data_IF_173981980694
#
_entry.id   IF_173981980694
#
_cell.length_a   1.000
_cell.length_b   1.000
_cell.length_c   1.000
_cell.angle_alpha   90.00
_cell.angle_beta   90.00
_cell.angle_gamma   90.00
#
_symmetry.space_group_name_H-M   'P 1'
#
loop_
_entity.id
_entity.type
_entity.pdbx_description
1 polymer ?
#
# COMPACT_ATOMS: atom_id res chain seq x y z
N UNK A 1 -115.22 39.52 45.91
CA UNK A 1 -114.73 38.28 46.63
C UNK A 1 -113.54 37.31 45.59
N UNK A 2 -113.88 37.20 45.06
CA UNK A 2 -113.87 35.89 44.03
C UNK A 2 -112.68 36.50 42.94
N UNK A 3 -113.09 37.59 42.65
CA UNK A 3 -111.85 38.58 41.19
C UNK A 3 -110.83 39.22 41.86
N UNK A 4 -110.95 39.03 43.08
CA UNK A 4 -109.90 39.84 44.03
C UNK A 4 -108.76 38.84 44.09
N UNK A 5 -109.59 37.40 44.94
CA UNK A 5 -108.13 36.58 44.95
C UNK A 5 -107.70 36.09 43.86
N UNK A 6 -108.15 35.97 42.48
CA UNK A 6 -107.99 35.53 41.41
C UNK A 6 -106.73 36.41 41.11
N UNK A 7 -106.81 38.03 40.74
CA UNK A 7 -105.75 39.01 40.54
C UNK A 7 -104.79 38.76 41.66
N UNK A 8 -104.59 38.36 42.70
CA UNK A 8 -103.63 38.14 43.82
C UNK A 8 -103.01 36.84 43.64
N UNK A 9 -104.01 35.94 43.23
CA UNK A 9 -103.16 34.55 42.86
C UNK A 9 -102.00 34.95 41.89
N UNK A 10 -102.67 35.93 40.65
CA UNK A 10 -101.70 35.77 39.40
C UNK A 10 -100.35 36.63 40.18
N UNK A 11 -100.59 37.58 40.59
CA UNK A 11 -99.63 38.81 41.42
C UNK A 11 -98.59 37.30 42.15
N UNK A 12 -99.34 36.43 42.87
CA UNK A 12 -97.98 35.94 43.90
C UNK A 12 -97.49 34.87 42.64
N UNK A 13 -98.20 34.42 41.93
CA UNK A 13 -97.45 33.16 40.58
C UNK A 13 -96.46 34.10 39.47
N UNK A 14 -96.97 35.41 39.78
CA UNK A 14 -95.51 36.55 38.89
C UNK A 14 -94.31 36.47 39.75
N UNK A 15 -94.80 36.95 40.69
CA UNK A 15 -93.57 37.13 41.63
C UNK A 15 -92.83 35.58 42.22
N UNK A 16 -93.10 34.75 42.01
CA UNK A 16 -92.53 33.11 42.06
C UNK A 16 -91.77 32.71 40.72
N UNK A 17 -92.56 32.99 39.80
CA UNK A 17 -91.63 32.98 38.32
C UNK A 17 -90.75 33.91 38.19
N UNK A 18 -90.58 34.82 39.42
CA UNK A 18 -89.60 36.00 38.90
C UNK A 18 -88.70 35.54 39.85
N UNK A 19 -88.83 34.83 40.97
CA UNK A 19 -87.70 34.49 41.94
C UNK A 19 -87.03 33.24 41.28
N UNK A 20 -88.07 32.34 40.07
CA UNK A 20 -87.39 31.13 40.08
C UNK A 20 -86.40 31.68 38.81
N UNK A 21 -86.90 32.70 37.73
CA UNK A 21 -85.97 32.57 36.57
C UNK A 21 -84.52 33.70 37.47
N UNK A 22 -84.65 34.30 38.25
CA UNK A 22 -83.60 35.52 39.16
C UNK A 22 -82.47 33.83 39.43
N UNK A 23 -83.52 32.79 40.22
CA UNK A 23 -82.67 31.75 40.85
C UNK A 23 -81.75 31.07 39.67
N UNK A 24 -82.12 30.94 38.13
CA UNK A 24 -81.96 30.33 37.04
C UNK A 24 -80.87 31.63 36.48
N UNK A 25 -81.01 32.40 36.59
CA UNK A 25 -79.69 33.77 36.09
C UNK A 25 -78.52 33.63 37.04
N UNK A 26 -78.82 33.28 37.95
CA UNK A 26 -77.58 33.34 39.04
C UNK A 26 -76.91 31.89 38.56
N UNK A 27 -77.61 30.57 38.85
CA UNK A 27 -77.22 29.37 38.21
C UNK A 27 -75.94 29.35 36.85
N UNK A 28 -76.85 30.08 36.28
CA UNK A 28 -76.04 30.25 35.03
C UNK A 28 -75.06 31.27 34.84
N UNK A 29 -75.10 32.34 35.34
CA UNK A 29 -73.88 33.32 35.51
C UNK A 29 -72.85 32.28 36.69
N UNK A 30 -73.10 31.51 37.79
CA UNK A 30 -72.27 30.95 38.58
C UNK A 30 -71.62 29.68 37.21
N UNK A 31 -72.38 29.41 36.38
CA UNK A 31 -71.54 28.19 35.91
C UNK A 31 -70.86 29.06 34.70
N UNK A 32 -71.25 29.83 34.42
CA UNK A 32 -70.15 30.62 33.09
C UNK A 32 -69.12 31.23 33.70
N UNK A 33 -69.06 31.86 34.71
CA UNK A 33 -67.92 32.32 35.54
C UNK A 33 -67.41 31.13 36.19
N UNK A 34 -67.56 30.06 36.22
CA UNK A 34 -66.60 28.66 36.73
C UNK A 34 -65.89 27.80 35.37
N UNK A 35 -66.97 28.13 34.43
CA UNK A 35 -66.68 27.39 32.98
C UNK A 35 -65.20 28.28 32.56
N UNK A 36 -65.63 30.11 32.25
CA UNK A 36 -64.43 30.42 32.07
C UNK A 36 -63.42 31.00 32.88
N UNK A 37 -63.37 30.72 34.05
CA UNK A 37 -62.44 30.32 35.26
C UNK A 37 -61.16 28.87 34.43
N UNK A 38 -62.14 28.40 34.31
CA UNK A 38 -61.32 26.51 34.24
C UNK A 38 -60.73 26.50 32.93
N UNK A 39 -61.03 27.49 31.93
CA UNK A 39 -60.70 27.68 30.44
C UNK A 39 -59.53 28.68 30.41
N UNK A 40 -59.86 29.93 31.29
CA UNK A 40 -58.49 30.89 31.72
C UNK A 40 -56.84 30.05 32.49
N UNK A 41 -57.78 29.19 33.54
CA UNK A 41 -56.49 28.11 34.19
C UNK A 41 -55.81 26.72 33.09
N UNK A 42 -56.60 26.44 32.21
CA UNK A 42 -56.25 25.64 30.99
C UNK A 42 -55.38 26.32 30.22
N UNK A 43 -55.67 27.61 29.65
CA UNK A 43 -55.04 28.38 28.79
C UNK A 43 -53.42 28.99 29.60
N UNK A 44 -53.72 29.13 30.89
CA UNK A 44 -52.82 29.98 31.71
C UNK A 44 -51.43 28.66 31.43
N UNK A 45 -52.21 27.35 31.78
CA UNK A 45 -50.98 25.90 31.58
C UNK A 45 -50.22 26.03 30.29
N UNK A 46 -51.33 26.02 29.42
CA UNK A 46 -50.82 25.81 28.08
C UNK A 46 -49.68 26.74 27.20
N UNK A 47 -50.07 27.77 27.87
CA UNK A 47 -49.17 29.10 27.40
C UNK A 47 -48.19 29.18 28.03
N UNK A 48 -48.11 28.51 29.33
CA UNK A 48 -46.77 28.06 30.38
C UNK A 48 -45.66 26.95 29.56
N UNK A 49 -46.56 26.21 29.17
CA UNK A 49 -45.72 24.68 28.76
C UNK A 49 -45.24 25.48 27.62
N UNK A 50 -46.42 26.26 26.89
CA UNK A 50 -45.57 26.72 25.18
C UNK A 50 -44.17 27.74 25.18
N UNK A 51 -44.68 27.97 26.41
CA UNK A 51 -43.02 29.05 26.63
C UNK A 51 -41.63 28.10 27.04
N UNK A 52 -42.02 27.52 27.82
CA UNK A 52 -40.84 26.18 28.25
C UNK A 52 -40.46 25.79 27.01
N UNK A 53 -41.32 25.01 26.03
CA UNK A 53 -41.00 24.31 25.00
C UNK A 53 -40.13 24.73 23.95
N UNK A 54 -40.46 26.98 23.88
CA UNK A 54 -40.12 27.38 23.01
C UNK A 54 -38.44 27.79 23.11
N UNK A 55 -38.26 27.77 24.50
CA UNK A 55 -37.31 28.48 25.57
C UNK A 55 -36.29 27.18 25.00
N UNK A 56 -36.33 25.49 25.66
CA UNK A 56 -35.74 25.06 25.07
C UNK A 56 -35.29 24.43 23.32
N UNK A 57 -36.28 24.78 22.71
CA UNK A 57 -36.08 24.66 20.97
C UNK A 57 -34.95 26.08 20.20
N UNK A 58 -35.23 27.00 21.80
CA UNK A 58 -34.36 28.19 21.39
C UNK A 58 -32.76 27.68 21.41
N UNK A 59 -32.87 27.18 22.89
CA UNK A 59 -31.47 26.67 23.26
C UNK A 59 -30.60 25.66 22.85
N UNK A 60 -31.91 24.29 22.36
CA UNK A 60 -31.23 23.71 21.15
C UNK A 60 -30.79 24.21 19.69
N UNK A 61 -31.47 25.09 19.24
CA UNK A 61 -31.32 25.86 18.06
C UNK A 61 -29.84 26.86 17.94
N UNK A 62 -29.30 27.05 19.30
CA UNK A 62 -28.29 28.41 19.32
C UNK A 62 -26.97 26.87 19.44
N UNK A 63 -27.39 26.16 20.37
CA UNK A 63 -26.10 24.93 20.50
C UNK A 63 -25.64 23.99 19.10
N UNK A 64 -26.95 23.98 18.18
CA UNK A 64 -26.62 23.50 17.13
C UNK A 64 -26.10 23.94 15.97
N UNK A 65 -26.53 25.79 15.57
CA UNK A 65 -25.51 26.66 14.83
C UNK A 65 -24.29 26.70 15.65
N UNK A 66 -23.97 26.43 16.83
CA UNK A 66 -22.44 27.06 17.38
C UNK A 66 -21.36 25.50 16.55
N UNK A 67 -22.46 24.10 16.98
CA UNK A 67 -21.83 23.20 16.20
C UNK A 67 -21.32 22.94 14.81
N UNK A 68 -22.51 23.55 14.09
CA UNK A 68 -22.49 23.75 12.71
C UNK A 68 -21.72 24.65 12.43
N UNK A 69 -21.12 25.91 12.96
CA UNK A 69 -19.96 26.51 12.89
C UNK A 69 -18.62 25.71 13.21
N UNK A 70 -18.38 25.09 14.37
CA UNK A 70 -17.33 24.39 14.38
C UNK A 70 -16.72 23.92 13.74
N UNK A 71 -17.39 22.54 13.36
CA UNK A 71 -17.61 21.37 12.52
C UNK A 71 -17.02 22.02 10.74
N UNK A 72 -18.33 22.79 10.70
CA UNK A 72 -17.30 23.69 9.18
C UNK A 72 -15.94 24.30 9.59
N UNK A 73 -15.57 24.95 10.35
CA UNK A 73 -14.46 25.64 10.67
C UNK A 73 -13.23 24.21 10.61
N UNK A 74 -13.56 23.14 11.20
CA UNK A 74 -12.65 22.31 11.11
C UNK A 74 -12.77 21.52 9.60
N UNK A 75 -13.93 21.27 9.04
CA UNK A 75 -13.60 20.86 7.62
C UNK A 75 -13.16 21.56 6.92
N UNK A 76 -12.71 22.96 7.04
CA UNK A 76 -11.94 23.98 6.31
C UNK A 76 -10.85 23.53 6.26
N UNK A 77 -10.27 23.57 7.78
CA UNK A 77 -9.14 23.16 8.18
C UNK A 77 -8.24 21.83 7.36
N UNK A 78 -8.98 20.16 7.17
CA UNK A 78 -9.26 19.14 6.90
C UNK A 78 -9.08 19.61 5.62
N UNK A 79 -9.65 20.59 5.06
CA UNK A 79 -9.00 20.23 2.99
C UNK A 79 -8.10 21.19 3.30
N UNK A 80 -7.66 22.59 3.27
CA UNK A 80 -6.54 23.17 4.02
C UNK A 80 -4.88 22.22 3.46
N UNK A 81 -5.02 21.11 5.28
CA UNK A 81 -4.25 20.87 5.89
C UNK A 81 -4.00 19.00 4.45
N UNK A 82 -5.04 18.64 3.87
CA UNK A 82 -4.92 17.48 3.39
C UNK A 82 -4.15 18.20 1.66
N UNK A 83 -4.96 19.25 0.64
CA UNK A 83 -4.51 20.14 0.38
C UNK A 83 -2.83 20.14 -0.06
N UNK A 84 -2.28 20.99 1.12
CA UNK A 84 -1.00 20.88 1.75
C UNK A 84 -0.65 19.36 1.57
N UNK A 85 -0.53 18.66 2.00
CA UNK A 85 -0.16 17.31 2.51
C UNK A 85 0.40 16.94 0.85
N UNK A 86 -0.97 16.69 0.02
CA UNK A 86 -1.32 16.52 -1.73
C UNK A 86 -0.21 17.35 -1.76
N UNK A 87 0.33 18.34 -1.92
CA UNK A 87 1.17 19.29 -2.87
C UNK A 87 3.24 19.53 -2.01
N UNK A 88 2.76 18.91 -0.94
CA UNK A 88 4.03 18.51 -0.08
C UNK A 88 4.99 17.75 -0.94
N UNK A 89 6.83 17.96 -1.54
CA UNK A 89 7.34 17.22 -1.63
C UNK A 89 6.91 16.96 -2.95
N UNK A 90 6.62 17.71 -4.05
CA UNK A 90 6.14 16.79 -5.65
C UNK A 90 7.59 16.53 -6.50
N UNK A 91 7.06 15.47 -7.15
CA UNK A 91 8.12 14.36 -7.80
C UNK A 91 7.75 14.11 -8.62
N UNK A 92 8.51 13.93 -9.80
CA UNK A 92 8.49 13.50 -11.34
C UNK A 92 9.42 12.03 -10.69
N UNK A 93 8.40 10.76 -11.28
CA UNK A 93 9.42 9.87 -11.50
C UNK A 93 9.99 8.69 -13.39
N UNK A 94 11.06 9.06 -13.27
CA UNK A 94 11.41 8.56 -14.67
C UNK A 94 11.48 7.21 -14.73
N UNK A 95 10.84 5.76 -15.18
CA UNK A 95 11.20 4.63 -14.92
C UNK A 95 11.82 4.08 -16.21
N UNK A 96 12.91 3.60 -17.13
CA UNK A 96 13.34 3.26 -18.14
C UNK A 96 13.90 1.84 -18.14
N UNK A 97 13.45 1.19 -19.00
CA UNK A 97 13.69 0.09 -19.54
C UNK A 97 14.97 -0.18 -20.10
N UNK A 98 16.10 -0.33 -19.52
CA UNK A 98 17.35 0.03 -20.26
C UNK A 98 17.60 -0.80 -21.16
N UNK A 99 17.56 -2.10 -20.93
CA UNK A 99 17.46 -3.26 -22.43
C UNK A 99 17.28 -2.62 -23.87
N UNK A 100 15.98 -2.05 -23.56
CA UNK A 100 15.66 -1.65 -25.02
C UNK A 100 15.69 0.58 -25.27
N UNK A 101 16.02 0.73 -24.32
CA UNK A 101 15.97 2.58 -23.95
C UNK A 101 17.28 2.58 -23.85
N UNK A 102 18.15 2.74 -24.44
CA UNK A 102 19.83 3.23 -24.91
C UNK A 102 20.33 4.09 -24.72
N UNK A 103 21.15 4.57 -24.16
CA UNK A 103 21.95 6.12 -23.87
C UNK A 103 22.86 5.97 -25.23
N UNK A 104 22.99 7.25 -25.75
CA UNK A 104 23.95 7.75 -26.90
C UNK A 104 25.59 6.78 -26.41
N UNK A 105 26.47 6.24 -27.29
CA UNK A 105 27.39 5.58 -27.07
C UNK A 105 28.39 6.82 -26.90
N UNK A 106 27.98 8.45 -27.11
CA UNK A 106 28.91 9.26 -26.57
C UNK A 106 28.67 9.67 -25.23
N UNK A 107 27.62 9.45 -24.39
CA UNK A 107 27.68 9.38 -23.27
C UNK A 107 28.23 8.56 -22.58
N UNK A 108 27.91 6.81 -23.13
CA UNK A 108 28.39 5.54 -22.66
C UNK A 108 30.19 5.40 -22.93
N UNK A 109 30.28 6.46 -23.96
CA UNK A 109 32.37 6.02 -24.25
C UNK A 109 32.97 6.91 -23.04
N UNK A 110 32.01 8.22 -22.58
CA UNK A 110 32.92 8.79 -21.59
C UNK A 110 32.62 7.92 -20.07
N UNK A 111 32.63 6.63 -19.57
CA UNK A 111 32.76 6.28 -18.71
C UNK A 111 31.30 6.88 -17.41
N UNK A 112 32.75 7.31 -16.41
CA UNK A 112 31.85 7.78 -14.96
C UNK A 112 31.49 9.40 -15.78
N UNK A 113 32.13 9.99 -15.83
CA UNK A 113 31.71 11.22 -16.67
C UNK A 113 30.72 11.46 -17.37
N UNK A 114 30.42 10.55 -18.47
CA UNK A 114 29.66 10.62 -18.98
C UNK A 114 28.01 10.19 -18.52
N UNK A 115 28.04 9.09 -17.54
CA UNK A 115 26.62 8.89 -16.70
C UNK A 115 26.46 10.02 -15.72
N UNK A 116 27.88 11.00 -15.54
CA UNK A 116 27.05 12.27 -14.45
C UNK A 116 26.47 12.99 -15.44
N UNK A 117 27.15 13.41 -16.85
CA UNK A 117 26.10 14.06 -18.07
C UNK A 117 24.71 13.49 -18.16
N UNK A 118 24.82 12.22 -18.27
CA UNK A 118 23.33 11.71 -19.25
C UNK A 118 22.62 11.94 -18.02
N UNK A 119 22.98 11.80 -16.59
CA UNK A 119 22.06 12.09 -15.92
C UNK A 119 21.36 13.54 -15.43
N UNK A 120 22.58 14.35 -15.20
CA UNK A 120 21.99 16.21 -15.65
C UNK A 120 20.75 15.91 -16.80
N UNK A 121 21.13 15.58 -17.86
CA UNK A 121 20.72 15.52 -19.32
C UNK A 121 19.45 15.49 -18.90
N UNK A 122 18.83 14.19 -18.85
CA UNK A 122 17.47 13.25 -18.42
C UNK A 122 16.92 13.83 -17.08
N UNK A 123 17.34 14.57 -16.30
CA UNK A 123 16.57 15.82 -15.65
C UNK A 123 16.26 16.33 -16.21
N UNK A 124 17.10 17.43 -16.87
CA UNK A 124 16.55 18.50 -17.36
C UNK A 124 15.48 18.29 -18.22
N UNK A 125 15.71 17.62 -19.01
CA UNK A 125 14.56 16.63 -20.38
C UNK A 125 13.54 16.83 -19.65
N UNK A 126 13.43 16.09 -18.28
CA UNK A 126 12.00 15.84 -17.46
C UNK A 126 11.69 16.92 -17.30
N UNK A 127 12.34 17.92 -16.48
CA UNK A 127 11.60 19.31 -16.16
C UNK A 127 11.12 19.71 -17.32
N UNK A 128 11.66 20.16 -18.79
CA UNK A 128 11.13 20.68 -19.63
C UNK A 128 9.84 20.17 -19.91
N UNK A 129 9.07 19.29 -19.91
CA UNK A 129 8.26 18.40 -20.10
C UNK A 129 7.31 18.73 -19.51
N UNK A 130 7.48 19.12 -18.32
CA UNK A 130 6.69 19.44 -17.05
C UNK A 130 6.70 20.79 -16.55
N UNK A 131 6.11 21.66 -17.78
CA UNK A 131 6.83 23.16 -17.35
C UNK A 131 5.45 23.65 -16.18
N UNK A 132 4.35 22.77 -16.07
CA UNK A 132 2.81 23.52 -15.05
C UNK A 132 3.37 23.02 -13.71
N UNK A 133 4.56 22.26 -13.34
CA UNK A 133 4.66 21.78 -11.86
C UNK A 133 5.84 22.64 -11.49
N UNK A 134 5.06 23.23 -10.19
CA UNK A 134 6.09 24.19 -8.93
C UNK A 134 8.12 23.60 -9.38
N UNK A 135 8.88 24.80 -8.89
CA UNK A 135 10.11 24.93 -9.56
C UNK A 135 10.98 23.88 -8.27
N UNK A 136 10.30 23.40 -6.93
CA UNK A 136 10.80 22.97 -6.19
C UNK A 136 9.92 21.31 -5.80
N UNK A 137 9.91 20.53 -7.60
CA UNK A 137 9.98 19.52 -7.80
C UNK A 137 10.82 18.62 -7.89
N UNK A 138 11.38 17.31 -7.52
CA UNK A 138 12.18 16.65 -7.58
C UNK A 138 12.28 15.66 -8.67
N UNK A 139 13.70 15.25 -9.20
CA UNK A 139 13.00 14.50 -10.34
C UNK A 139 14.09 13.01 -9.64
N UNK A 140 13.08 12.16 -9.85
CA UNK A 140 13.76 10.54 -9.55
C UNK A 140 14.08 9.67 -10.62
N UNK A 141 14.91 9.33 -10.86
CA UNK A 141 15.22 8.64 -12.44
C UNK A 141 15.72 6.60 -11.41
N UNK A 142 15.12 5.77 -12.45
CA UNK A 142 15.38 3.97 -12.00
C UNK A 142 15.53 3.95 -13.30
N UNK A 143 16.83 3.07 -13.62
CA UNK A 143 16.78 2.58 -14.88
C UNK A 143 16.95 0.96 -14.72
N UNK A 144 16.59 0.09 -14.99
CA UNK A 144 16.31 -1.16 -14.99
C UNK A 144 17.38 -1.85 -16.71
N UNK A 145 18.20 -2.39 -15.95
CA UNK A 145 18.44 -3.05 -17.13
C UNK A 145 19.58 -4.47 -17.02
N UNK A 146 19.93 -5.18 -17.74
CA UNK A 146 20.64 -6.47 -17.28
C UNK A 146 22.01 -6.02 -17.72
N UNK A 147 23.04 -5.06 -16.95
CA UNK A 147 24.07 -4.62 -17.98
C UNK A 147 25.12 -5.66 -18.45
N UNK A 148 25.13 -6.73 -18.16
CA UNK A 148 26.43 -8.06 -18.37
C UNK A 148 25.54 -8.26 -20.33
N UNK A 149 24.29 -8.39 -20.29
CA UNK A 149 23.46 -8.28 -21.88
C UNK A 149 24.06 -8.04 -22.36
N UNK A 150 23.45 -6.05 -21.86
CA UNK A 150 23.34 -5.02 -22.67
C UNK A 150 25.24 -4.75 -22.97
N UNK A 151 26.50 -5.00 -22.48
CA UNK A 151 28.23 -4.91 -22.80
C UNK A 151 27.85 -5.79 -23.38
N UNK A 152 27.38 -7.11 -23.37
CA UNK A 152 27.80 -7.98 -24.68
C UNK A 152 26.98 -7.71 -26.23
N UNK A 153 25.92 -7.18 -25.76
CA UNK A 153 25.11 -6.71 -26.69
C UNK A 153 26.25 -5.71 -28.10
N UNK A 154 26.28 -4.19 -27.06
CA UNK A 154 26.84 -3.14 -27.91
C UNK A 154 27.87 -3.53 -28.27
N UNK A 155 28.81 -4.87 -27.36
CA UNK A 155 30.45 -5.29 -27.69
C UNK A 155 30.12 -5.70 -29.31
N UNK A 156 28.98 -6.51 -29.79
CA UNK A 156 29.05 -7.17 -30.86
C UNK A 156 28.61 -6.67 -31.86
N UNK A 157 27.80 -5.19 -31.48
CA UNK A 157 27.63 -4.23 -33.34
C UNK A 157 28.85 -3.21 -33.23
N UNK A 158 29.42 -3.51 -32.01
CA UNK A 158 30.64 -2.07 -32.34
C UNK A 158 30.71 -1.06 -31.65
N UNK A 159 29.59 -1.16 -30.94
CA UNK A 159 29.23 0.44 -30.28
C UNK A 159 30.37 0.66 -28.57
N UNK A 160 30.66 -0.51 -28.69
CA UNK A 160 31.55 -0.22 -27.10
C UNK A 160 32.62 -1.11 -27.30
N UNK A 161 33.64 -0.65 -27.07
CA UNK A 161 35.47 -0.84 -27.56
C UNK A 161 35.58 -1.89 -25.88
N UNK A 162 35.11 -1.11 -24.84
CA UNK A 162 35.74 -1.52 -23.93
C UNK A 162 34.36 -1.74 -22.94
N UNK A 163 34.05 -3.23 -22.24
CA UNK A 163 33.21 -3.30 -21.82
C UNK A 163 32.71 -2.54 -20.27
N UNK A 164 33.95 -2.29 -19.99
CA UNK A 164 34.20 -1.50 -18.42
C UNK A 164 33.68 0.01 -18.71
N UNK A 165 33.56 0.57 -19.45
CA UNK A 165 33.22 1.91 -19.84
C UNK A 165 31.71 1.84 -19.58
N UNK A 166 30.72 0.95 -19.81
CA UNK A 166 29.51 0.88 -19.87
C UNK A 166 29.11 0.95 -18.31
N UNK A 167 30.02 -0.28 -17.48
CA UNK A 167 29.86 -0.57 -16.03
C UNK A 167 30.39 1.44 -15.22
N UNK A 168 31.19 1.98 -15.27
CA UNK A 168 31.65 2.98 -15.44
C UNK A 168 30.38 4.12 -15.39
N UNK A 169 30.09 4.34 -16.78
CA UNK A 169 28.80 4.86 -16.84
C UNK A 169 27.49 4.79 -15.98
N UNK A 170 27.14 3.73 -15.42
CA UNK A 170 26.08 3.17 -14.98
C UNK A 170 26.54 3.80 -13.47
N UNK A 171 27.77 3.93 -13.13
CA UNK A 171 28.56 4.32 -11.64
C UNK A 171 27.79 5.60 -11.99
N UNK A 172 28.57 6.21 -13.23
CA UNK A 172 28.35 7.62 -13.23
C UNK A 172 26.95 8.05 -12.95
N UNK A 173 25.98 7.45 -13.81
CA UNK A 173 25.18 7.89 -13.55
C UNK A 173 23.98 7.66 -12.04
N UNK A 174 24.74 6.47 -12.00
CA UNK A 174 24.09 6.73 -10.02
C UNK A 174 24.32 7.46 -9.18
N UNK A 175 25.84 7.92 -9.60
CA UNK A 175 26.31 9.07 -8.89
C UNK A 175 25.98 10.85 -9.24
N UNK A 176 25.33 10.63 -10.25
CA UNK A 176 25.17 12.27 -10.68
C UNK A 176 24.06 12.79 -9.96
N UNK A 177 23.13 11.94 -9.30
CA UNK A 177 22.07 12.39 -8.95
C UNK A 177 21.50 11.66 -7.74
N UNK A 178 21.33 12.19 -6.68
CA UNK A 178 21.25 11.21 -5.01
C UNK A 178 19.77 10.43 -5.27
N UNK A 179 18.51 10.83 -6.39
CA UNK A 179 17.53 10.51 -6.63
C UNK A 179 17.76 9.98 -8.01
N UNK A 180 18.85 9.07 -8.43
CA UNK A 180 19.49 8.29 -9.54
C UNK A 180 19.57 7.34 -9.34
N UNK A 181 19.35 6.12 -9.81
CA UNK A 181 19.89 4.94 -9.65
C UNK A 181 19.73 4.04 -11.00
N UNK A 182 21.13 3.45 -11.54
CA UNK A 182 21.20 2.11 -12.58
C UNK A 182 21.12 1.08 -11.74
N UNK A 183 20.40 0.44 -11.77
CA UNK A 183 20.31 -1.02 -11.12
C UNK A 183 19.84 -2.20 -12.44
N UNK A 184 21.11 -2.87 -12.20
CA UNK A 184 21.52 -4.05 -12.80
C UNK A 184 20.38 -5.36 -12.40
N UNK A 185 19.82 -5.57 -12.94
CA UNK A 185 18.51 -6.96 -12.13
C UNK A 185 19.26 -7.76 -12.73
N UNK A 186 20.36 -8.45 -13.65
CA UNK A 186 20.82 -9.33 -13.89
C UNK A 186 20.22 -10.19 -15.46
N UNK A 187 20.40 -11.59 -15.43
CA UNK A 187 19.84 -12.52 -16.36
C UNK A 187 18.65 -12.87 -15.68
N UNK A 188 17.85 -12.94 -16.93
CA UNK A 188 16.57 -13.46 -17.34
C UNK A 188 15.08 -12.40 -17.92
N UNK A 189 14.24 -13.87 -17.77
CA UNK A 189 13.05 -12.65 -18.71
C UNK A 189 12.20 -11.69 -17.49
N UNK A 190 11.88 -10.37 -17.92
CA UNK A 190 10.45 -9.95 -17.55
C UNK A 190 11.07 -9.06 -16.27
N UNK A 191 12.63 -9.17 -15.69
CA UNK A 191 12.97 -8.98 -14.34
C UNK A 191 12.83 -6.92 -14.49
N UNK A 192 13.09 -6.19 -14.92
CA UNK A 192 13.43 -4.88 -15.71
C UNK A 192 11.75 -4.62 -15.35
N UNK A 193 10.74 -5.38 -16.44
CA UNK A 193 9.18 -5.27 -16.40
C UNK A 193 8.66 -5.31 -15.03
N UNK A 194 9.01 -6.33 -14.09
CA UNK A 194 8.04 -6.52 -13.36
C UNK A 194 8.65 -4.82 -12.53
N UNK A 195 9.71 -4.65 -12.40
CA UNK A 195 9.73 -3.60 -11.51
C UNK A 195 9.38 -2.15 -11.92
N UNK A 196 9.60 -1.80 -12.98
CA UNK A 196 8.77 -0.68 -14.04
C UNK A 196 7.11 -0.96 -13.79
N UNK A 197 6.60 -2.01 -13.50
CA UNK A 197 5.10 -2.41 -13.34
C UNK A 197 4.27 -1.58 -11.89
N UNK A 198 5.32 -2.47 -11.19
CA UNK A 198 4.75 -2.28 -9.94
C UNK A 198 5.59 -0.76 -9.41
N UNK A 199 6.66 -0.25 -9.89
CA UNK A 199 7.21 1.17 -9.44
C UNK A 199 5.97 1.75 -10.39
N UNK A 200 5.62 1.62 -11.28
CA UNK A 200 4.41 2.45 -11.71
C UNK A 200 3.50 2.83 -11.15
N UNK A 201 2.52 1.34 -10.77
CA UNK A 201 1.21 1.02 -10.17
C UNK A 201 1.34 2.33 -8.65
N UNK A 202 2.54 1.45 -8.12
CA UNK A 202 2.79 2.41 -6.99
C UNK A 202 3.11 4.40 -6.67
N UNK A 203 3.56 4.72 -7.88
CA UNK A 203 3.87 6.04 -8.03
C UNK A 203 2.33 6.76 -8.33
N UNK A 204 1.17 6.36 -9.47
CA UNK A 204 0.22 6.78 -10.10
C UNK A 204 -0.60 7.21 -8.87
N UNK A 205 -0.88 6.02 -7.92
CA UNK A 205 -1.44 6.22 -6.56
C UNK A 205 -1.20 7.43 -5.55
N UNK A 206 -0.14 7.79 -6.09
CA UNK A 206 0.92 8.53 -5.02
C UNK A 206 0.37 10.16 -5.71
N UNK A 207 -0.23 10.88 -4.33
CA UNK A 207 -0.72 12.11 -4.89
C UNK A 207 0.60 12.99 -5.01
N UNK A 208 1.60 12.99 -4.65
CA UNK A 208 2.61 13.98 -4.06
C UNK A 208 4.03 13.49 -6.12
N UNK A 209 3.48 12.21 -6.24
CA UNK A 209 4.21 12.16 -8.17
C UNK A 209 2.97 12.93 -8.96
N UNK A 210 3.63 13.83 -9.09
CA UNK A 210 3.24 14.59 -10.19
C UNK A 210 3.09 14.48 -11.92
N UNK A 211 4.08 13.67 -12.36
CA UNK A 211 4.40 13.28 -13.85
C UNK A 211 5.28 11.70 -13.25
N UNK A 212 5.00 10.44 -14.71
CA UNK A 212 5.67 9.20 -14.07
C UNK A 212 5.89 9.17 -15.73
N UNK A 213 7.16 9.23 -15.97
CA UNK A 213 7.82 9.36 -17.64
C UNK A 213 8.32 7.95 -17.54
N UNK A 214 8.27 7.38 -18.90
CA UNK A 214 8.48 5.51 -19.08
C UNK A 214 9.20 5.23 -20.34
N UNK A 215 10.04 4.60 -20.29
CA UNK A 215 11.21 4.64 -21.39
C UNK A 215 11.14 2.88 -21.74
N UNK A 216 9.88 2.88 -22.26
CA UNK A 216 9.24 1.89 -22.63
C UNK A 216 9.14 1.37 -23.62
N UNK A 217 9.35 2.42 -24.94
CA UNK A 217 8.44 2.43 -25.83
C UNK A 217 8.48 1.52 -27.32
N UNK A 218 9.96 0.36 -27.01
CA UNK A 218 10.02 -0.77 -27.75
C UNK A 218 9.23 -2.25 -27.26
N UNK A 219 8.73 -2.46 -26.12
CA UNK A 219 8.05 -3.32 -25.87
C UNK A 219 6.52 -3.60 -25.91
N UNK A 220 6.00 -4.36 -26.90
CA UNK A 220 4.35 -4.32 -26.43
C UNK A 220 4.10 -4.95 -25.54
N UNK A 221 4.77 -5.55 -24.58
CA UNK A 221 4.87 -6.09 -23.36
C UNK A 221 3.97 -5.73 -22.44
N UNK A 222 4.36 -4.15 -22.62
CA UNK A 222 3.98 -3.35 -21.58
C UNK A 222 2.24 -2.78 -21.36
N UNK A 223 2.14 -2.86 -22.96
CA UNK A 223 0.60 -2.16 -23.07
C UNK A 223 -0.74 -3.27 -22.42
N UNK A 224 -1.10 -3.93 -22.39
CA UNK A 224 -1.91 -4.56 -21.07
C UNK A 224 -1.82 -3.83 -19.96
N UNK A 225 -0.69 -4.16 -19.24
CA UNK A 225 -0.24 -2.94 -18.02
C UNK A 225 -0.93 -1.59 -18.07
N UNK A 226 -0.32 -0.71 -19.06
CA UNK A 226 -0.98 0.34 -19.51
C UNK A 226 -2.16 0.27 -19.54
N UNK A 227 -3.15 -0.12 -20.12
CA UNK A 227 -4.40 0.17 -20.16
C UNK A 227 -4.93 -0.60 -18.88
N UNK A 228 -4.91 -1.44 -18.20
CA UNK A 228 -5.08 -1.69 -16.76
C UNK A 228 -4.55 -0.24 -15.80
N UNK A 229 -3.87 0.59 -16.12
CA UNK A 229 -3.02 1.70 -14.89
C UNK A 229 -3.97 2.80 -15.84
N UNK A 230 -4.16 3.21 -16.72
CA UNK A 230 -4.87 4.00 -17.37
C UNK A 230 -5.88 4.27 -17.86
N UNK A 231 -6.63 4.06 -16.85
CA UNK A 231 -8.29 3.81 -16.81
C UNK A 231 -9.52 5.08 -16.65
N UNK A 232 -8.77 5.78 -16.79
CA UNK A 232 -9.16 7.03 -16.68
C UNK A 232 -7.97 8.07 -17.46
N UNK A 233 -8.91 9.38 -17.56
CA UNK A 233 -8.09 10.81 -18.41
C UNK A 233 -7.05 11.20 -17.30
N UNK A 234 -6.95 11.96 -16.20
CA UNK A 234 -6.33 12.05 -14.66
C UNK A 234 -5.34 11.04 -14.78
N UNK A 235 -5.15 9.66 -14.85
CA UNK A 235 -4.34 8.82 -14.55
C UNK A 235 -3.20 9.08 -16.03
N UNK A 236 -4.12 8.39 -17.23
CA UNK A 236 -3.50 9.17 -18.69
C UNK A 236 -3.03 10.81 -18.79
N UNK A 237 -3.38 11.29 -18.49
CA UNK A 237 -2.63 12.72 -18.01
C UNK A 237 -1.02 12.83 -17.26
N UNK A 238 -1.31 12.15 -16.60
CA UNK A 238 0.22 11.79 -15.74
C UNK A 238 0.97 11.23 -15.92
N UNK A 239 1.28 9.99 -16.72
CA UNK A 239 1.64 9.10 -17.62
C UNK A 239 2.09 9.36 -19.22
N UNK A 240 3.56 9.67 -19.14
CA UNK A 240 3.96 9.74 -20.78
C UNK A 240 5.39 8.70 -21.22
N UNK A 241 5.41 8.87 -22.01
CA UNK A 241 6.56 7.63 -23.23
C UNK A 241 7.62 8.18 -23.51
N UNK A 242 8.94 7.54 -22.77
CA UNK A 242 9.76 8.62 -23.85
C UNK A 242 10.20 7.19 -24.51
N UNK A 243 10.29 8.07 -26.02
CA UNK A 243 10.39 7.71 -27.05
C UNK A 243 12.10 7.12 -27.18
N UNK A 244 12.78 6.10 -27.23
CA UNK A 244 14.12 5.66 -27.70
C UNK A 244 13.58 5.07 -28.80
N UNK A 245 13.01 3.74 -29.17
CA UNK A 245 13.25 3.57 -30.65
C UNK A 245 11.50 3.51 -30.93
N UNK A 246 11.51 3.77 -31.53
CA UNK A 246 10.26 4.27 -32.46
C UNK A 246 8.89 3.15 -32.06
N UNK A 247 7.91 4.13 -31.16
CA UNK A 247 7.35 3.27 -30.39
C UNK A 247 6.67 2.31 -31.31
N UNK A 248 5.90 1.21 -30.54
CA UNK A 248 5.37 0.20 -30.82
C UNK A 248 3.89 0.22 -30.87
N UNK A 249 3.06 -0.28 -31.80
CA UNK A 249 1.76 0.45 -32.57
C UNK A 249 0.74 0.01 -30.96
N UNK A 250 0.96 -1.35 -30.19
CA UNK A 250 0.43 -1.00 -29.24
C UNK A 250 0.02 -0.37 -27.95
N UNK A 251 1.42 0.04 -27.92
CA UNK A 251 1.71 1.56 -26.70
C UNK A 251 1.05 2.50 -27.53
N UNK A 252 1.51 2.93 -28.55
CA UNK A 252 0.92 3.71 -29.16
C UNK A 252 -0.62 3.91 -29.16
N UNK A 253 -2.04 2.98 -29.12
CA UNK A 253 -3.10 2.85 -29.40
C UNK A 253 -3.67 2.77 -27.60
N UNK A 254 -2.45 3.27 -26.75
CA UNK A 254 -3.09 3.22 -25.37
C UNK A 254 -3.52 5.41 -25.31
N UNK A 255 -3.31 5.80 -25.74
CA UNK A 255 -3.63 7.53 -26.10
C UNK A 255 -2.28 8.06 -25.55
N UNK A 256 -1.34 7.54 -24.69
CA UNK A 256 -0.48 7.81 -23.78
C UNK A 256 0.14 9.49 -24.46
N UNK A 257 0.90 9.96 -23.83
CA UNK A 257 1.95 11.21 -24.54
C UNK A 257 2.97 10.74 -24.74
N UNK A 258 3.56 10.77 -25.90
CA UNK A 258 5.24 10.64 -26.71
C UNK A 258 5.98 11.41 -26.27
N UNK A 259 7.12 11.45 -25.55
CA UNK A 259 8.16 12.56 -25.77
C UNK A 259 9.48 11.98 -26.23
N UNK A 260 9.95 12.71 -27.11
CA UNK A 260 11.15 12.36 -28.09
C UNK A 260 12.66 13.07 -27.09
N UNK A 261 13.25 12.33 -26.75
CA UNK A 261 14.28 12.39 -25.94
C UNK A 261 16.05 12.03 -26.85
N UNK A 262 15.87 12.05 -28.04
CA UNK A 262 16.81 11.66 -28.89
C UNK A 262 18.13 12.01 -28.56
N UNK A 263 18.17 13.22 -28.39
CA UNK A 263 19.54 14.05 -27.35
C UNK A 263 20.58 12.81 -26.93
N UNK A 264 19.19 12.20 -26.09
CA UNK A 264 19.80 11.18 -24.75
C UNK A 264 20.22 10.10 -25.22
N UNK A 265 18.97 9.57 -26.05
CA UNK A 265 18.76 7.93 -25.93
C UNK A 265 19.10 7.72 -27.88
N UNK A 266 19.52 6.87 -28.31
CA UNK A 266 19.65 6.36 -29.35
C UNK A 266 17.98 5.35 -29.73
N UNK A 267 17.60 6.50 -31.27
CA UNK A 267 16.48 6.31 -32.27
C UNK A 267 16.66 4.93 -32.42
N UNK A 268 17.57 4.08 -32.59
CA UNK A 268 18.34 2.76 -33.55
C UNK A 268 18.11 1.69 -32.46
N UNK A 269 17.48 0.78 -33.08
CA UNK A 269 17.96 -1.02 -32.35
C UNK A 269 19.45 -1.21 -32.80
N UNK A 270 19.67 -1.91 -31.19
CA UNK A 270 20.94 -2.63 -31.95
C UNK A 270 20.92 -3.75 -32.81
N UNK A 271 21.36 -3.44 -33.78
CA UNK A 271 21.50 -4.80 -35.33
C UNK A 271 22.60 -4.94 -35.30
N UNK A 272 22.62 -6.80 -35.10
CA UNK A 272 24.07 -7.19 -35.63
C UNK A 272 24.27 -6.49 -36.68
N UNK A 273 25.36 -6.18 -37.19
CA UNK A 273 26.01 -5.85 -38.83
C UNK A 273 26.46 -7.59 -38.75
N UNK A 274 25.69 -8.18 -39.87
CA UNK A 274 25.95 -8.91 -40.80
C UNK A 274 27.43 -9.23 -40.93
N UNK A 275 28.48 -9.73 -41.00
CA UNK A 275 29.80 -9.29 -41.71
C UNK A 275 29.10 -9.95 -43.05
N UNK A 276 30.14 -9.40 -43.96
CA UNK A 276 29.80 -9.53 -45.03
C UNK A 276 30.39 -11.11 -45.93
N UNK A 277 31.44 -11.76 -44.83
CA UNK A 277 31.81 -12.85 -44.32
C UNK A 277 30.78 -14.32 -44.22
N UNK A 278 29.07 -13.99 -44.18
CA UNK A 278 28.38 -14.81 -43.21
C UNK A 278 28.06 -14.99 -45.13
N UNK A 279 27.91 -14.66 -45.74
CA UNK A 279 27.34 -14.64 -47.45
C UNK A 279 27.66 -15.58 -48.18
N UNK A 280 28.68 -16.23 -47.79
CA UNK A 280 29.91 -17.19 -48.40
C UNK A 280 29.51 -18.47 -48.31
N UNK A 281 28.90 -18.81 -47.39
CA UNK A 281 28.36 -20.64 -46.93
C UNK A 281 27.54 -20.69 -46.91
N UNK A 282 26.01 -20.12 -47.95
CA UNK A 282 25.17 -20.92 -48.90
C UNK A 282 24.94 -20.76 -50.12
N UNK A 283 26.37 -21.07 -50.64
CA UNK A 283 26.58 -21.37 -52.07
C UNK A 283 27.50 -22.38 -52.20
N UNK A 284 26.96 -23.58 -51.81
CA UNK A 284 27.58 -24.84 -52.18
C UNK A 284 26.47 -26.65 -52.20
N UNK A 285 25.46 -26.12 -52.41
CA UNK A 285 24.45 -27.52 -52.71
C UNK A 285 23.83 -27.66 -53.92
N UNK A 286 24.79 -27.98 -54.56
CA UNK A 286 24.03 -28.40 -56.09
C UNK A 286 24.68 -29.25 -57.13
N UNK A 287 24.68 -30.27 -56.71
CA UNK A 287 25.04 -31.61 -57.53
C UNK A 287 24.19 -32.92 -57.22
N UNK A 288 23.53 -33.86 -57.89
CA UNK A 288 22.99 -34.51 -57.86
C UNK A 288 23.13 -36.09 -57.38
N UNK A 289 22.58 -37.51 -56.74
CA UNK A 289 22.96 -38.41 -56.69
C UNK A 289 22.71 -39.26 -57.08
N UNK A 290 23.63 -39.91 -58.15
CA UNK A 290 23.76 -41.03 -57.83
C UNK A 290 25.30 -41.87 -57.62
N UNK A 291 25.51 -43.38 -57.05
CA UNK A 291 26.89 -44.02 -57.42
C UNK A 291 28.18 -43.63 -55.86
N UNK A 292 27.77 -44.14 -54.83
CA UNK A 292 28.75 -45.04 -54.36
C UNK A 292 28.43 -45.64 -52.64
N UNK A 293 28.22 -46.68 -52.94
CA UNK A 293 28.24 -47.42 -51.79
C UNK A 293 29.99 -48.21 -51.45
N UNK A 294 30.12 -47.76 -50.04
CA UNK A 294 30.92 -48.95 -48.67
C UNK A 294 31.96 -48.15 -48.67
N UNK A 295 32.83 -48.61 -47.40
CA UNK A 295 33.75 -48.94 -46.54
C UNK A 295 34.08 -47.82 -45.34
N UNK A 296 33.14 -47.92 -44.70
CA UNK A 296 33.27 -48.99 -43.46
C UNK A 296 34.72 -47.93 -42.45
N UNK A 297 34.30 -47.78 -41.11
CA UNK A 297 34.89 -47.92 -39.92
C UNK A 297 35.39 -46.94 -39.58
N UNK A 298 35.13 -46.05 -38.72
CA UNK A 298 35.77 -45.08 -37.80
C UNK A 298 35.11 -44.49 -36.53
N UNK A 299 33.92 -45.29 -35.62
CA UNK A 299 34.11 -44.93 -34.41
C UNK A 299 34.16 -43.33 -33.96
N UNK A 300 33.69 -42.35 -33.28
CA UNK A 300 32.50 -42.15 -31.89
C UNK A 300 31.76 -41.56 -31.90
N UNK A 301 30.48 -41.75 -32.15
CA UNK A 301 29.31 -40.68 -32.25
C UNK A 301 28.93 -40.40 -30.90
N UNK A 302 28.88 -39.37 -30.67
CA UNK A 302 28.03 -38.20 -29.61
C UNK A 302 26.64 -37.89 -30.21
N UNK A 303 25.42 -38.86 -30.23
CA UNK A 303 24.16 -38.48 -30.10
C UNK A 303 23.79 -37.29 -29.82
N UNK A 304 23.74 -35.76 -30.96
CA UNK A 304 22.68 -35.14 -31.01
C UNK A 304 21.55 -36.08 -31.74
N UNK A 305 20.32 -36.15 -31.90
CA UNK A 305 19.27 -35.18 -31.87
C UNK A 305 17.65 -35.02 -31.37
N UNK A 306 16.69 -34.44 -31.52
CA UNK A 306 16.10 -33.28 -32.54
C UNK A 306 15.37 -32.86 -31.96
N UNK A 307 15.35 -31.16 -33.22
CA UNK A 307 14.02 -30.55 -33.33
C UNK A 307 12.63 -31.32 -33.40
N UNK A 308 11.82 -31.20 -32.48
CA UNK A 308 10.56 -31.04 -33.30
C UNK A 308 9.15 -30.41 -32.12
N UNK A 309 8.33 -29.70 -32.13
CA UNK A 309 7.19 -29.54 -32.07
C UNK A 309 6.31 -30.09 -31.50
N UNK A 310 5.46 -29.96 -30.11
CA UNK A 310 4.47 -30.28 -29.68
C UNK A 310 4.03 -31.20 -28.79
N UNK A 311 3.38 -30.66 -27.43
CA UNK A 311 3.43 -31.47 -26.21
C UNK A 311 3.60 -31.63 -24.79
N UNK A 312 3.45 -31.40 -23.79
CA UNK A 312 2.56 -31.48 -22.53
C UNK A 312 2.39 -30.46 -21.90
N UNK A 313 1.50 -30.72 -20.83
CA UNK A 313 1.40 -29.69 -20.04
C UNK A 313 1.65 -30.24 -18.77
N UNK A 314 2.10 -28.73 -17.61
CA UNK A 314 1.72 -29.48 -16.38
C UNK A 314 2.97 -29.44 -15.53
N UNK A 315 4.07 -28.53 -15.36
CA UNK A 315 4.58 -28.16 -13.57
C UNK A 315 4.53 -26.60 -13.33
N UNK A 316 3.97 -26.80 -11.93
CA UNK A 316 3.81 -25.29 -11.24
C UNK A 316 5.26 -24.56 -11.04
N UNK A 317 4.80 -22.95 -10.18
CA UNK A 317 5.18 -22.01 -10.49
C UNK A 317 6.08 -22.10 -8.73
N UNK A 318 7.31 -21.57 -8.99
CA UNK A 318 8.38 -21.55 -7.62
C UNK A 318 8.00 -19.96 -7.16
N UNK A 319 8.44 -20.00 -6.06
CA UNK A 319 8.42 -18.63 -5.53
C UNK A 319 9.27 -17.51 -5.41
N UNK A 320 9.47 -15.79 -4.95
CA UNK A 320 10.37 -15.31 -5.19
C UNK A 320 11.31 -15.25 -4.22
N UNK A 321 12.24 -14.74 -4.17
CA UNK A 321 13.09 -14.59 -3.04
C UNK A 321 12.58 -13.04 -1.75
N UNK A 322 13.58 -13.46 -0.37
CA UNK A 322 13.14 -13.14 0.54
C UNK A 322 14.61 -11.23 0.21
N UNK A 323 13.73 -10.85 0.65
CA UNK A 323 15.05 -9.36 1.07
C UNK A 323 16.26 -9.42 2.19
N UNK A 324 16.96 -8.68 1.60
CA UNK A 324 18.17 -8.30 3.01
C UNK A 324 18.06 -6.79 3.22
N UNK A 325 18.60 -6.35 4.22
CA UNK A 325 19.15 -5.50 4.77
C UNK A 325 20.46 -5.35 5.22
N UNK A 326 21.28 -4.58 5.16
CA UNK A 326 22.83 -4.78 5.84
C UNK A 326 22.66 -4.47 7.12
N UNK A 327 23.97 -5.25 7.61
CA UNK A 327 24.89 -4.90 8.30
C UNK A 327 26.37 -5.78 8.33
N UNK A 328 27.13 -5.31 7.65
CA UNK A 328 28.56 -5.68 7.96
C UNK A 328 29.40 -5.55 9.23
N UNK A 329 29.59 -6.26 10.17
CA UNK A 329 30.89 -6.17 10.97
C UNK A 329 31.94 -6.93 10.65
N UNK A 330 32.98 -5.98 10.67
CA UNK A 330 34.29 -6.93 10.46
C UNK A 330 34.65 -8.47 11.09
N UNK A 331 35.19 -9.27 10.66
CA UNK A 331 35.56 -10.22 11.10
C UNK A 331 37.08 -10.28 11.91
N UNK A 332 36.89 -10.35 12.98
CA UNK A 332 38.28 -10.65 14.03
C UNK A 332 38.28 -12.32 14.12
N UNK A 333 39.75 -12.77 14.10
CA UNK A 333 40.04 -14.14 14.41
C UNK A 333 39.58 -14.93 15.59
N UNK A 334 39.46 -16.16 15.02
CA UNK A 334 39.22 -17.29 15.86
C UNK A 334 39.49 -17.22 17.26
N UNK A 335 38.69 -18.12 18.31
CA UNK A 335 39.01 -19.15 19.35
C UNK A 335 37.51 -19.39 19.86
N UNK A 336 37.97 -20.48 20.08
CA UNK A 336 37.01 -21.71 20.77
C UNK A 336 37.12 -21.57 22.79
N UNK A 337 35.97 -21.27 22.93
CA UNK A 337 35.40 -21.16 24.38
C UNK A 337 33.50 -21.46 24.59
N UNK A 338 33.12 -22.30 25.33
CA UNK A 338 31.90 -22.70 25.87
C UNK A 338 31.33 -22.22 25.79
N UNK A 339 29.80 -23.03 25.75
CA UNK A 339 28.45 -22.61 26.25
C UNK A 339 28.29 -22.33 27.92
N UNK A 340 27.80 -20.30 27.62
CA UNK A 340 27.39 -20.62 28.89
C UNK A 340 26.07 -19.50 28.43
N UNK A 341 24.87 -19.79 28.54
CA UNK A 341 23.64 -19.39 28.31
C UNK A 341 23.42 -17.95 28.72
N UNK A 342 23.73 -16.45 27.89
CA UNK A 342 23.27 -15.14 27.78
C UNK A 342 22.03 -15.25 27.86
N UNK A 343 21.31 -14.73 28.84
CA UNK A 343 20.35 -13.70 29.28
C UNK A 343 20.59 -12.58 29.01
N UNK A 344 19.84 -11.77 27.41
CA UNK A 344 20.38 -10.59 26.95
C UNK A 344 18.99 -9.84 27.86
N UNK A 345 19.63 -8.72 28.27
CA UNK A 345 19.09 -7.08 28.78
C UNK A 345 19.87 -6.59 28.32
N UNK A 346 19.16 -5.41 27.52
CA UNK A 346 19.50 -4.45 27.23
C UNK A 346 18.42 -3.14 28.24
N UNK A 347 19.63 -2.45 28.54
CA UNK A 347 18.75 -0.96 29.09
C UNK A 347 18.27 0.09 28.95
N UNK A 348 17.28 0.33 28.90
CA UNK A 348 16.71 1.96 28.37
C UNK A 348 15.54 1.86 29.39
N UNK A 349 14.85 3.46 29.66
CA UNK A 349 14.21 4.28 30.20
C UNK A 349 13.15 3.92 31.07
N UNK A 350 13.20 4.39 32.17
CA UNK A 350 11.70 4.51 33.16
C UNK A 350 10.71 4.53 32.59
N UNK A 351 9.64 3.43 33.32
CA UNK A 351 8.21 3.30 33.17
C UNK A 351 7.45 4.24 34.12
N UNK A 352 7.29 5.09 33.99
CA UNK A 352 5.68 6.21 34.81
C UNK A 352 4.82 6.65 33.86
N UNK A 353 4.58 5.88 32.99
CA UNK A 353 3.09 5.95 32.22
C UNK A 353 2.28 5.07 31.34
N UNK A 354 2.87 3.55 31.81
CA UNK A 354 1.96 2.83 31.43
C UNK A 354 1.38 2.24 32.16
N UNK A 355 0.09 2.31 31.81
CA UNK A 355 -1.81 1.77 32.94
C UNK A 355 -1.61 0.74 31.92
N UNK A 356 -1.87 -0.48 32.52
CA UNK A 356 -2.38 -2.08 31.82
C UNK A 356 -3.75 -1.70 31.65
N UNK A 357 -4.49 -1.69 30.99
CA UNK A 357 -5.91 -1.95 30.72
C UNK A 357 -6.14 -3.60 31.57
N UNK A 358 -7.30 -3.93 31.66
CA UNK A 358 -7.73 -5.21 32.06
C UNK A 358 -7.22 -6.64 31.32
N UNK A 359 -6.56 -6.26 30.05
CA UNK A 359 -5.68 -7.59 29.52
C UNK A 359 -4.21 -7.39 30.06
N UNK A 360 -3.84 -6.44 30.82
CA UNK A 360 -2.44 -6.61 31.58
C UNK A 360 -1.38 -6.99 30.40
N UNK A 361 -0.02 -7.26 31.13
CA UNK A 361 1.00 -7.93 30.29
C UNK A 361 1.02 -8.93 29.67
N UNK A 362 1.63 -9.42 27.95
CA UNK A 362 1.63 -10.69 27.85
C UNK A 362 2.49 -11.48 28.32
N UNK A 363 2.60 -12.77 28.89
CA UNK A 363 3.23 -13.26 29.80
C UNK A 363 4.54 -13.80 29.48
N UNK A 364 5.51 -13.56 30.14
CA UNK A 364 6.67 -13.75 29.74
C UNK A 364 7.13 -15.70 28.99
N UNK A 365 7.77 -15.19 28.19
CA UNK A 365 7.86 -16.81 27.71
C UNK A 365 9.47 -17.80 28.33
N UNK A 366 9.39 -18.41 29.23
CA UNK A 366 10.88 -18.74 29.05
C UNK A 366 11.66 -19.90 27.66
N UNK A 367 12.05 -19.84 26.82
CA UNK A 367 12.67 -20.58 25.79
C UNK A 367 14.22 -20.82 25.83
N UNK A 368 14.09 -22.12 25.40
CA UNK A 368 15.74 -22.99 24.86
C UNK A 368 16.22 -22.41 23.66
N UNK A 369 17.10 -21.41 23.63
CA UNK A 369 18.06 -20.95 22.76
C UNK A 369 17.91 -22.01 21.63
N UNK A 370 18.21 -23.15 22.27
CA UNK A 370 18.55 -24.04 20.44
C UNK A 370 17.30 -24.32 20.14
N UNK A 371 15.93 -24.39 20.97
CA UNK A 371 14.54 -24.95 20.14
C UNK A 371 14.24 -23.60 19.70
N UNK A 372 14.50 -22.75 19.85
CA UNK A 372 13.77 -20.95 19.13
C UNK A 372 14.75 -21.09 17.69
N UNK A 373 16.17 -21.41 17.81
CA UNK A 373 16.83 -21.66 16.49
C UNK A 373 16.21 -22.57 16.05
N UNK A 374 16.11 -23.84 16.35
CA UNK A 374 15.34 -24.82 15.34
C UNK A 374 14.46 -24.51 14.45
N UNK A 375 13.22 -24.03 15.96
CA UNK A 375 11.71 -23.40 14.99
C UNK A 375 12.46 -22.02 14.16
N UNK A 376 13.08 -21.19 14.19
CA UNK A 376 13.39 -20.48 13.26
C UNK A 376 13.74 -20.97 11.64
N UNK A 377 14.84 -21.89 11.96
CA UNK A 377 15.44 -22.82 10.52
C UNK A 377 14.67 -23.29 9.61
N UNK A 378 12.90 -23.67 10.18
CA UNK A 378 11.95 -24.39 9.36
C UNK A 378 11.36 -23.23 8.31
N UNK A 379 11.59 -23.42 7.03
CA UNK A 379 11.27 -22.87 5.76
C UNK A 379 10.51 -23.45 5.17
N UNK A 380 9.13 -22.43 4.22
CA UNK A 380 8.48 -22.94 3.00
C UNK A 380 7.36 -23.87 3.63
N UNK A 381 7.01 -25.25 3.36
CA UNK A 381 6.42 -25.94 3.87
C UNK A 381 6.57 -26.74 5.15
N UNK A 382 7.35 -26.82 5.15
CA UNK A 382 8.36 -26.99 7.13
C UNK A 382 7.91 -26.80 8.20
N UNK A 383 7.63 -25.06 7.72
CA UNK A 383 7.01 -24.40 8.74
C UNK A 383 5.50 -24.19 9.53
N UNK A 384 6.03 -24.48 10.86
CA UNK A 384 4.97 -24.79 11.75
C UNK A 384 3.73 -23.73 11.75
N UNK A 385 2.56 -23.79 11.58
CA UNK A 385 1.48 -23.35 11.26
C UNK A 385 0.84 -22.79 12.50
N UNK A 386 0.92 -21.28 12.68
CA UNK A 386 1.02 -20.71 14.20
C UNK A 386 -0.93 -20.53 14.70
N UNK A 387 -1.51 -20.49 13.69
CA UNK A 387 -2.71 -20.79 14.08
C UNK A 387 -3.34 -22.25 14.80
N UNK A 388 -2.51 -23.53 13.83
CA UNK A 388 -3.36 -24.92 13.92
C UNK A 388 -2.51 -25.03 15.65
N UNK A 389 -0.82 -24.67 16.13
CA UNK A 389 -0.66 -24.75 17.15
C UNK A 389 -0.48 -24.15 18.18
N UNK A 390 -1.44 -22.76 18.33
CA UNK A 390 -1.40 -22.05 19.14
C UNK A 390 -3.06 -21.36 19.22
N UNK A 391 -3.83 -21.72 18.17
CA UNK A 391 -5.72 -21.43 18.48
C UNK A 391 -6.00 -23.14 18.49
N UNK A 392 -5.47 -24.18 17.43
CA UNK A 392 -6.40 -25.29 17.54
C UNK A 392 -6.58 -25.51 16.02
N UNK A 393 -7.75 -26.16 15.34
CA UNK A 393 -7.48 -26.43 13.92
C UNK A 393 -7.46 -25.52 13.09
N UNK A 394 -6.66 -25.38 12.18
CA UNK A 394 -6.69 -24.16 11.42
C UNK A 394 -7.59 -23.84 10.32
N UNK A 395 -8.29 -22.92 10.05
CA UNK A 395 -9.48 -22.26 9.50
C UNK A 395 -9.37 -22.89 8.00
N UNK A 396 -8.03 -22.71 7.52
CA UNK A 396 -7.69 -23.25 5.96
C UNK A 396 -7.66 -24.65 6.30
N UNK A 397 -7.57 -25.77 6.84
CA UNK A 397 -7.43 -27.20 7.41
C UNK A 397 -6.71 -27.44 5.86
N UNK A 398 -6.87 -28.23 5.01
CA UNK A 398 -5.47 -28.97 4.28
C UNK A 398 -5.13 -27.89 3.18
N UNK A 399 -5.69 -27.02 3.25
CA UNK A 399 -5.27 -25.85 2.31
C UNK A 399 -3.92 -25.22 2.75
N UNK A 400 -3.87 -25.60 4.16
CA UNK A 400 -2.79 -24.43 4.31
C UNK A 400 -1.49 -24.92 4.34
N UNK A 401 -0.66 -23.55 3.59
CA UNK A 401 0.77 -24.39 3.19
C UNK A 401 1.84 -25.01 4.25
N UNK A 402 1.36 -24.52 5.39
CA UNK A 402 1.82 -24.87 6.67
C UNK A 402 1.96 -25.98 7.52
N UNK A 403 2.98 -26.65 7.73
CA UNK A 403 2.85 -27.82 8.41
C UNK A 403 1.73 -27.89 9.57
N UNK A 404 1.07 -28.64 9.12
CA UNK A 404 0.38 -29.23 10.37
C UNK A 404 0.29 -30.72 11.33
N UNK A 405 1.25 -31.25 10.56
CA UNK A 405 0.77 -33.10 10.83
C UNK A 405 2.41 -33.21 12.24
N UNK A 406 3.62 -32.21 12.33
CA UNK A 406 4.32 -32.44 13.00
C UNK A 406 3.86 -32.41 14.34
N UNK A 407 3.76 -33.23 15.20
CA UNK A 407 4.09 -33.41 16.93
C UNK A 407 4.68 -32.60 17.47
N UNK A 408 4.52 -30.90 17.77
CA UNK A 408 5.27 -30.37 18.40
C UNK A 408 5.22 -30.29 20.19
N UNK A 409 6.49 -30.51 20.29
CA UNK A 409 6.87 -30.18 21.92
C UNK A 409 6.17 -28.97 22.87
N UNK A 410 6.23 -29.30 23.99
CA UNK A 410 6.02 -27.86 24.85
C UNK A 410 6.82 -27.14 24.86
N UNK A 411 7.92 -27.45 24.55
CA UNK A 411 9.27 -26.46 24.30
C UNK A 411 8.94 -25.60 22.29
N UNK A 412 8.86 -26.06 21.32
CA UNK A 412 8.41 -26.01 20.24
C UNK A 412 7.65 -24.98 20.48
N UNK A 413 5.99 -25.30 21.27
CA UNK A 413 4.96 -24.76 21.36
C UNK A 413 4.89 -23.31 21.43
N UNK A 414 6.25 -23.14 22.71
CA UNK A 414 6.41 -21.48 23.82
C UNK A 414 7.01 -20.82 22.37
N UNK A 415 8.41 -21.87 21.54
CA UNK A 415 8.77 -20.69 20.76
C UNK A 415 8.17 -20.34 19.82
N UNK A 416 6.91 -21.20 19.37
CA UNK A 416 6.22 -20.60 18.31
C UNK A 416 5.57 -19.31 18.60
N UNK A 417 4.73 -19.21 20.14
CA UNK A 417 4.34 -18.55 20.69
C UNK A 417 5.04 -17.02 20.83
N UNK A 418 6.79 -17.72 20.88
CA UNK A 418 7.48 -16.30 21.19
C UNK A 418 7.58 -15.47 19.63
N UNK A 419 7.79 -16.14 18.76
CA UNK A 419 7.95 -15.79 17.23
C UNK A 419 6.44 -15.31 16.65
N UNK A 420 5.30 -15.77 17.28
CA UNK A 420 4.31 -15.10 16.98
C UNK A 420 3.76 -13.60 17.36
N UNK A 421 4.32 -13.35 18.74
CA UNK A 421 4.14 -12.21 19.53
C UNK A 421 4.94 -11.14 19.18
N UNK A 422 6.44 -11.30 18.32
CA UNK A 422 7.38 -10.44 17.58
C UNK A 422 6.67 -9.53 16.59
N UNK A 423 5.24 -10.23 16.24
CA UNK A 423 4.33 -9.80 15.44
C UNK A 423 3.13 -8.55 16.28
N UNK A 424 3.42 -7.36 15.98
CA UNK A 424 2.41 -6.40 16.97
C UNK A 424 0.72 -7.34 16.54
N UNK A 425 -0.13 -7.30 17.58
CA UNK A 425 -1.54 -7.12 17.83
C UNK A 425 -2.02 -5.56 16.72
N UNK A 426 -2.48 -5.79 15.34
CA UNK A 426 -3.47 -4.67 15.27
C UNK A 426 -4.21 -3.53 16.48
N UNK A 427 -4.57 -4.34 16.99
CA UNK A 427 -5.61 -3.84 18.46
C UNK A 427 -4.46 -3.57 19.53
N UNK A 428 -3.66 -3.36 19.74
CA UNK A 428 -2.10 -3.46 20.44
C UNK A 428 -3.33 -3.73 22.11
N UNK A 429 -3.05 -3.18 22.89
CA UNK A 429 -3.49 -3.45 24.34
C UNK A 429 -5.01 -3.26 24.25
N UNK A 430 -5.56 -3.01 23.52
CA UNK A 430 -7.14 -3.12 23.38
C UNK A 430 -7.44 -3.96 22.68
N UNK A 431 -7.24 -4.95 22.42
CA UNK A 431 -7.56 -6.13 21.75
C UNK A 431 -8.22 -7.30 23.27
N UNK A 432 -9.49 -7.23 22.52
CA UNK A 432 -10.62 -8.07 23.17
C UNK A 432 -10.51 -9.10 23.51
N UNK A 433 -9.57 -9.51 22.07
CA UNK A 433 -9.82 -11.27 21.60
C UNK A 433 -8.87 -11.96 22.40
N UNK A 434 -9.62 -12.91 23.63
CA UNK A 434 -9.08 -13.46 24.84
C UNK A 434 -7.84 -14.77 24.11
N UNK A 435 -8.03 -15.41 22.16
CA UNK A 435 -7.06 -16.09 22.54
C UNK A 435 -6.14 -15.49 21.31
N UNK A 436 -6.15 -13.94 21.29
CA UNK A 436 -4.66 -13.36 20.25
C UNK A 436 -3.49 -14.38 20.60
N UNK A 437 -2.56 -14.58 19.75
CA UNK A 437 -1.54 -14.83 19.13
C UNK A 437 -0.45 -13.98 19.68
N UNK A 438 -0.83 -12.83 18.45
CA UNK A 438 -0.40 -11.74 18.86
C UNK A 438 0.76 -11.01 19.64
N UNK A 439 1.79 -9.99 19.63
CA UNK A 439 2.19 -9.03 20.97
C UNK A 439 1.34 -8.05 20.81
N UNK A 440 0.54 -7.91 22.11
CA UNK A 440 -0.24 -6.57 22.68
C UNK A 440 0.84 -5.03 23.39
N UNK A 441 2.25 -6.01 23.07
CA UNK A 441 2.57 -4.72 24.03
C UNK A 441 4.46 -4.37 23.50
N UNK A 442 4.67 -3.64 23.64
CA UNK A 442 5.89 -2.81 22.77
C UNK A 442 7.10 -3.68 23.75
N UNK A 443 7.77 -4.11 23.00
CA UNK A 443 9.17 -4.94 23.06
C UNK A 443 10.33 -3.98 23.96
N UNK A 444 9.46 -2.07 23.46
CA UNK A 444 10.54 -1.70 24.60
C UNK A 444 10.18 -1.37 25.70
N UNK A 445 8.86 -1.80 26.29
CA UNK A 445 8.56 -2.00 27.68
C UNK A 445 9.34 -3.00 28.39
N UNK A 446 10.62 -2.78 29.24
CA UNK A 446 11.39 -3.87 30.03
C UNK A 446 10.96 -3.79 31.47
N UNK A 447 10.34 -4.92 31.98
CA UNK A 447 10.46 -5.12 33.52
C UNK A 447 11.48 -4.83 34.44
N UNK A 448 11.15 -3.87 34.88
CA UNK A 448 12.31 -4.09 36.18
C UNK A 448 12.03 -5.36 36.99
N UNK A 449 12.32 -6.39 37.11
CA UNK A 449 11.86 -7.36 38.08
C UNK A 449 12.61 -7.21 39.27
N UNK A 450 12.92 -6.25 40.21
CA UNK A 450 12.94 -6.20 41.49
C UNK A 450 11.22 -5.54 42.41
N UNK A 451 10.33 -5.33 41.88
CA UNK A 451 9.40 -5.26 42.93
C UNK A 451 7.83 -5.44 42.71
N UNK A 452 8.25 -7.32 42.83
CA UNK A 452 6.95 -7.49 43.60
C UNK A 452 7.53 -8.76 44.11
N UNK A 453 7.99 -8.36 45.46
CA UNK A 453 7.73 -9.28 46.48
C UNK A 453 7.38 -7.99 47.93
N UNK A 454 5.80 -7.93 47.94
CA UNK A 454 5.04 -7.62 48.64
C UNK A 454 3.62 -8.23 49.28
N UNK A 455 3.49 -8.90 49.98
CA UNK A 455 2.47 -9.31 51.49
C UNK A 455 1.82 -8.72 50.53
N UNK A 456 0.73 -10.12 50.77
CA UNK A 456 -1.11 -10.30 50.93
C UNK A 456 -0.98 -11.13 51.80
N UNK A 457 -1.06 -10.71 52.95
CA UNK A 457 -2.08 -11.77 54.33
C UNK A 457 -3.26 -11.50 53.61
N UNK A 458 -4.53 -12.64 54.28
CA UNK A 458 -5.89 -13.19 53.67
C UNK A 458 -6.55 -13.87 53.73
#
# INVERSE_FOLDING_TARGET
MAQFLDRYRIIEAQKEDSVSFIKDLLVYIDKLENDLRGENDRLLKELEDAQLDLDDARRSRREMQQQLTVTSQRLGQYNTDNEFLKHRNPYIIVLIDGDGTIFHEEYIRQGLEGGKKAANALRNAALEQCPNISDDVEVIAKIFANVSGLAKAMGRVGVLDNPQDLREFTLGFTQGKASFDFIDVGHGTERADSKIREATRWNIRNHNCKQILLGVSHDAGYAPFLDEVLRDESTTRRVSIIEGTPIVRELAATGTRVLNFDHIFRNDKLIERQSPYSQFQQLSHGLPPAQLQAIVNGRNQSPTPPNTWAGVTSIPLTTPPPMVFPVTLKNGTSGAFAAAAVNVVTPHPKLDDWVPGDRGLDPTLTISAVVLERTKRRAGNTKLCNNHYLRGPCPKGDECVFEHRHKASEEELKAIAYLTRLNPCVNGQDCDVEYCIYGHHCPSVGLNLAAVGGEWEG
#
